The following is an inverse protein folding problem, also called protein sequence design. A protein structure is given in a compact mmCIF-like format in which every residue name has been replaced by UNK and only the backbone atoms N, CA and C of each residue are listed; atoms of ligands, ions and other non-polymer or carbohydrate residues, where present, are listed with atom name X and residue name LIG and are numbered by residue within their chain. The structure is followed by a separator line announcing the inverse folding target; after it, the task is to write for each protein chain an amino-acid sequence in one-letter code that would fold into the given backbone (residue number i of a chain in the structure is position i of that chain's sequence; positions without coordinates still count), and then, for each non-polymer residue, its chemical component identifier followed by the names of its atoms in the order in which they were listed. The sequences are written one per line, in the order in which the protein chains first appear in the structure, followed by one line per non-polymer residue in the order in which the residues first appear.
data_IF_773305983702
#
_entry.id   IF_773305983702
#
_cell.length_a   1.000
_cell.length_b   1.000
_cell.length_c   1.000
_cell.angle_alpha   90.00
_cell.angle_beta   90.00
_cell.angle_gamma   90.00
#
_symmetry.space_group_name_H-M   'P 1'
#
loop_
_entity.id
_entity.type
_entity.pdbx_description
1 polymer ?
#
# COMPACT_ATOMS: atom_id res chain seq x y z
N UNK A 1 11.08 -5.10 -13.87
CA UNK A 1 9.90 -3.86 -14.52
C UNK A 1 9.75 -2.85 -13.23
N UNK A 2 8.88 -3.65 -12.13
CA UNK A 2 8.93 -2.83 -11.04
C UNK A 2 10.32 -2.21 -10.70
N UNK A 3 11.63 -2.30 -10.19
CA UNK A 3 12.40 -1.95 -9.81
C UNK A 3 13.22 -0.84 -10.47
N UNK A 4 12.63 -0.79 -11.93
CA UNK A 4 12.58 0.58 -12.72
C UNK A 4 11.83 1.47 -12.53
N UNK A 5 10.72 0.73 -12.42
CA UNK A 5 10.03 2.01 -12.22
C UNK A 5 10.15 2.75 -11.06
N UNK A 6 10.45 2.03 -10.30
CA UNK A 6 10.54 2.87 -8.30
C UNK A 6 12.17 4.09 -8.73
N UNK A 7 12.83 3.12 -9.68
CA UNK A 7 14.10 3.93 -9.34
C UNK A 7 13.84 5.13 -10.52
N UNK A 8 13.12 4.84 -11.02
CA UNK A 8 12.55 6.29 -11.99
C UNK A 8 11.60 7.76 -10.76
N UNK A 9 11.05 6.85 -10.36
CA UNK A 9 9.92 7.40 -9.36
C UNK A 9 11.20 8.17 -8.25
N UNK A 10 12.11 7.07 -7.69
CA UNK A 10 13.37 7.77 -6.81
C UNK A 10 14.16 8.74 -7.35
N UNK A 11 14.39 8.97 -8.59
CA UNK A 11 15.30 10.06 -9.38
C UNK A 11 14.34 10.91 -9.57
N UNK A 12 12.82 11.18 -9.29
CA UNK A 12 12.24 12.14 -10.11
C UNK A 12 11.41 13.00 -9.54
N UNK A 13 11.98 14.29 -8.76
CA UNK A 13 11.38 14.73 -7.29
C UNK A 13 9.61 14.71 -7.47
N UNK A 14 9.57 15.42 -8.88
CA UNK A 14 7.97 15.95 -9.21
C UNK A 14 7.12 15.03 -9.29
N UNK A 15 7.66 13.98 -9.76
CA UNK A 15 6.50 12.78 -9.75
C UNK A 15 6.19 12.61 -8.19
N UNK A 16 7.78 12.08 -7.19
CA UNK A 16 7.32 11.74 -5.79
C UNK A 16 6.31 12.60 -4.86
N UNK A 17 6.25 14.42 -5.61
CA UNK A 17 5.56 15.56 -4.88
C UNK A 17 3.67 15.26 -5.85
N UNK A 18 4.09 14.71 -6.84
CA UNK A 18 2.25 14.36 -7.40
C UNK A 18 1.74 13.24 -6.78
N UNK A 19 2.45 12.11 -6.55
CA UNK A 19 1.98 10.73 -5.54
C UNK A 19 1.75 11.29 -4.56
N UNK A 20 2.21 11.98 -4.00
CA UNK A 20 1.94 12.31 -2.40
C UNK A 20 0.44 13.31 -2.19
N UNK A 21 0.22 14.31 -3.31
CA UNK A 21 -0.79 14.91 -3.59
C UNK A 21 -1.96 14.10 -4.06
N UNK A 22 -1.81 12.58 -4.57
CA UNK A 22 -2.62 11.79 -5.60
C UNK A 22 -3.45 11.00 -3.96
N UNK A 23 -2.04 10.56 -3.45
CA UNK A 23 -2.76 9.81 -2.20
C UNK A 23 -3.59 10.53 -1.17
N UNK A 24 -3.22 11.85 -0.70
CA UNK A 24 -3.74 12.91 -0.13
C UNK A 24 -5.63 12.82 -0.60
N UNK A 25 -5.51 13.45 -1.69
CA UNK A 25 -6.60 13.56 -1.98
C UNK A 25 -7.53 11.70 -2.37
N UNK A 26 -6.86 11.19 -2.62
CA UNK A 26 -7.59 9.79 -2.74
C UNK A 26 -8.25 9.29 -1.30
N UNK A 27 -7.21 9.59 0.24
CA UNK A 27 -7.33 9.48 1.86
C UNK A 27 -8.87 10.15 1.67
N UNK A 28 -8.36 11.61 1.85
CA UNK A 28 -9.73 12.48 1.69
C UNK A 28 -11.03 12.37 1.24
N UNK A 29 -10.92 11.30 0.00
CA UNK A 29 -12.26 10.68 -1.20
C UNK A 29 -12.65 9.37 -0.40
N UNK A 30 -12.04 8.51 0.24
CA UNK A 30 -11.85 6.84 0.69
C UNK A 30 -12.63 7.60 2.35
N UNK A 31 -12.38 8.18 2.60
CA UNK A 31 -12.63 8.99 4.18
C UNK A 31 -14.07 9.52 3.73
N UNK A 32 -14.37 10.21 3.42
CA UNK A 32 -15.79 10.72 3.07
C UNK A 32 -16.64 8.97 2.70
N UNK A 33 -16.23 8.43 1.68
CA UNK A 33 -16.95 7.63 1.23
C UNK A 33 -17.43 6.27 2.40
N UNK A 34 -16.33 5.64 3.26
CA UNK A 34 -16.29 5.34 4.79
C UNK A 34 -17.05 5.90 5.38
N UNK A 35 -17.15 7.40 5.70
CA UNK A 35 -18.41 7.84 6.51
C UNK A 35 -19.68 7.62 5.80
N UNK A 36 -19.70 7.40 4.89
CA UNK A 36 -21.09 6.91 4.06
C UNK A 36 -21.52 5.57 4.48
N UNK A 37 -20.74 4.45 4.44
CA UNK A 37 -20.72 3.34 4.57
C UNK A 37 -21.24 3.49 6.38
N UNK A 38 -21.30 4.11 7.16
CA UNK A 38 -21.38 4.40 8.87
C UNK A 38 -20.12 4.33 9.65
N UNK A 39 -19.88 4.91 10.62
CA UNK A 39 -18.88 4.86 11.32
C UNK A 39 -18.33 3.54 11.87
N UNK A 40 -19.29 2.82 12.15
CA UNK A 40 -19.13 1.48 12.95
C UNK A 40 -18.83 0.66 12.09
N UNK A 41 -19.06 0.63 10.62
CA UNK A 41 -19.25 -0.31 9.36
C UNK A 41 -17.68 -0.07 8.68
N UNK A 42 -16.22 -0.22 9.20
CA UNK A 42 -14.84 0.32 8.62
C UNK A 42 -15.04 -0.77 7.29
N UNK A 43 -14.51 -0.48 6.33
CA UNK A 43 -13.79 -1.35 5.59
C UNK A 43 -12.84 -2.71 5.74
N UNK A 44 -13.21 -3.63 4.87
CA UNK A 44 -12.34 -4.93 5.50
C UNK A 44 -10.36 -4.69 5.55
N UNK A 45 -10.37 -3.70 4.34
CA UNK A 45 -8.77 -3.78 4.17
C UNK A 45 -8.37 -3.02 5.29
N UNK A 46 -8.55 -2.46 6.54
CA UNK A 46 -7.89 -1.95 7.46
C UNK A 46 -8.00 -2.75 8.92
N UNK A 47 -8.46 -3.91 8.60
CA UNK A 47 -8.54 -4.49 9.61
C UNK A 47 -7.68 -6.00 9.12
N UNK A 48 -6.99 -6.08 10.37
CA UNK A 48 -5.60 -7.03 10.28
C UNK A 48 -5.93 -8.65 10.09
N UNK A 49 -6.54 -8.99 8.91
CA UNK A 49 -7.67 -10.30 8.41
C UNK A 49 -8.85 -10.25 8.61
N UNK A 50 -9.84 -11.45 8.90
CA UNK A 50 -10.99 -11.40 8.86
C UNK A 50 -11.11 -12.65 8.76
N UNK A 51 -12.44 -12.97 9.10
CA UNK A 51 -13.34 -14.25 8.77
C UNK A 51 -14.36 -14.42 7.47
N UNK A 52 -14.97 -15.61 7.72
CA UNK A 52 -15.61 -15.38 6.70
C UNK A 52 -17.56 -15.02 7.90
N UNK A 53 -17.61 -15.32 8.83
CA UNK A 53 -18.31 -14.59 9.57
C UNK A 53 -18.31 -13.06 9.42
N UNK A 54 -17.54 -12.68 10.32
CA UNK A 54 -16.97 -11.49 10.13
C UNK A 54 -17.31 -10.25 9.03
N UNK A 55 -16.88 -10.90 7.54
CA UNK A 55 -16.68 -10.63 6.69
C UNK A 55 -18.75 -10.69 6.00
N UNK A 56 -18.87 -11.72 6.33
CA UNK A 56 -20.49 -11.61 5.94
C UNK A 56 -22.05 -10.82 6.34
N UNK A 57 -21.16 -10.53 8.12
CA UNK A 57 -22.14 -9.99 9.12
C UNK A 57 -21.85 -8.73 8.76
N UNK A 58 -20.43 -8.67 8.08
CA UNK A 58 -20.48 -6.59 7.05
C UNK A 58 -21.13 -6.29 6.02
N UNK A 59 -21.37 -7.45 5.23
CA UNK A 59 -22.01 -7.26 4.01
C UNK A 59 -23.59 -6.67 4.76
N UNK A 60 -24.12 -7.23 5.79
CA UNK A 60 -25.06 -7.72 5.96
C UNK A 60 -25.68 -6.09 6.98
N UNK A 61 -24.49 -5.42 7.63
CA UNK A 61 -24.25 -4.62 8.50
C UNK A 61 -24.39 -3.15 7.23
N UNK A 62 -23.84 -2.68 5.78
CA UNK A 62 -23.57 -1.77 5.42
C UNK A 62 -25.09 -2.10 4.15
N UNK A 63 -25.79 -3.36 3.83
CA UNK A 63 -26.96 -3.58 3.00
C UNK A 63 -26.67 -3.06 1.41
N UNK A 64 -27.19 -3.72 0.37
CA UNK A 64 -27.21 -3.15 -0.78
C UNK A 64 -26.57 -1.93 -1.80
N UNK A 65 -27.22 -0.31 -0.93
CA UNK A 65 -26.32 0.55 -1.15
C UNK A 65 -25.39 0.74 -0.79
N UNK A 66 -24.96 0.21 1.29
CA UNK A 66 -23.65 0.05 1.06
C UNK A 66 -22.52 -0.58 0.53
N UNK A 67 -22.98 -1.58 -0.07
CA UNK A 67 -22.42 -2.78 -1.20
C UNK A 67 -21.75 -1.20 -2.24
N UNK A 68 -22.72 -0.63 -2.67
CA UNK A 68 -22.76 0.16 -3.90
C UNK A 68 -21.02 0.92 -3.59
N UNK A 69 -21.44 1.72 -2.20
CA UNK A 69 -20.76 2.67 -1.46
C UNK A 69 -19.19 2.12 -1.74
N UNK A 70 -19.00 1.13 -1.49
CA UNK A 70 -17.47 0.18 -1.09
C UNK A 70 -17.28 -0.02 -2.39
N UNK A 71 -18.11 -0.61 -3.71
CA UNK A 71 -17.91 -0.57 -4.98
C UNK A 71 -16.97 0.52 -5.18
N UNK A 72 -17.42 1.89 -4.95
CA UNK A 72 -16.66 3.10 -5.10
C UNK A 72 -15.20 3.07 -4.52
N UNK A 73 -15.13 2.85 -2.85
CA UNK A 73 -14.15 2.78 -2.37
C UNK A 73 -12.90 2.11 -2.94
N UNK A 74 -13.47 0.86 -3.56
CA UNK A 74 -12.53 -0.32 -4.39
C UNK A 74 -12.10 0.55 -5.85
N UNK A 75 -12.73 1.08 -6.43
CA UNK A 75 -12.55 1.60 -7.36
C UNK A 75 -11.10 2.64 -7.24
N UNK A 76 -11.01 3.12 -6.32
CA UNK A 76 -9.99 4.55 -5.79
C UNK A 76 -8.97 4.08 -5.05
N UNK A 77 -9.62 2.68 -3.92
CA UNK A 77 -8.35 2.27 -3.48
C UNK A 77 -7.74 1.02 -4.63
N UNK A 78 -7.60 0.37 -5.87
CA UNK A 78 -7.18 0.03 -6.81
C UNK A 78 -6.83 0.66 -7.49
N UNK A 79 -7.27 1.97 -7.80
CA UNK A 79 -6.88 2.99 -8.56
C UNK A 79 -7.10 4.68 -8.25
N UNK A 80 -6.56 5.48 -8.16
CA UNK A 80 -4.77 5.85 -7.72
C UNK A 80 -4.21 5.30 -6.69
N UNK A 81 -5.04 5.20 -5.56
CA UNK A 81 -4.33 4.90 -4.34
C UNK A 81 -3.35 4.13 -3.73
N UNK A 82 -3.86 2.52 -4.03
CA UNK A 82 -2.50 1.37 -4.05
C UNK A 82 -1.06 2.05 -4.30
N UNK A 83 -1.07 2.45 -5.73
CA UNK A 83 -0.30 2.94 -6.67
C UNK A 83 0.89 4.09 -5.95
N UNK A 84 0.22 4.64 -5.16
CA UNK A 84 0.51 6.21 -5.12
C UNK A 84 1.45 5.98 -3.53
N UNK A 85 1.05 5.21 -2.66
CA UNK A 85 1.55 4.87 -1.53
C UNK A 85 2.53 3.69 -1.72
N UNK A 86 2.53 2.99 -2.25
CA UNK A 86 3.40 1.98 -2.63
C UNK A 86 4.70 1.99 -3.36
N UNK A 87 4.61 3.38 -4.72
CA UNK A 87 5.56 3.86 -5.15
C UNK A 87 6.55 4.74 -4.75
N UNK A 88 5.55 5.68 -3.42
CA UNK A 88 6.41 6.39 -2.77
C UNK A 88 7.37 5.66 -1.67
N UNK A 89 6.61 4.77 -1.14
CA UNK A 89 7.03 4.15 -0.06
C UNK A 89 8.56 3.29 -0.24
N UNK A 90 7.99 2.85 -1.80
CA UNK A 90 9.20 1.91 -2.59
C UNK A 90 10.23 3.06 -3.15
N UNK A 91 9.62 4.54 -3.43
CA UNK A 91 11.02 4.83 -4.13
C UNK A 91 11.95 5.92 -2.97
N UNK A 92 11.41 6.29 -1.67
CA UNK A 92 12.16 6.07 -0.35
C UNK A 92 13.46 5.60 0.04
N UNK A 93 12.21 3.97 0.43
CA UNK A 93 13.31 2.60 0.70
C UNK A 93 14.96 2.39 -0.53
N UNK A 94 14.17 2.59 -1.37
CA UNK A 94 15.44 2.30 -2.71
C UNK A 94 16.33 3.59 -2.47
N UNK A 95 16.17 4.82 -2.64
CA UNK A 95 17.06 5.88 -1.90
C UNK A 95 17.90 5.53 -0.63
N UNK A 96 17.18 5.32 0.11
CA UNK A 96 17.69 4.64 1.40
C UNK A 96 18.95 3.29 1.50
N UNK A 97 18.73 3.04 0.50
CA UNK A 97 19.65 1.52 0.48
C UNK A 97 20.57 1.92 -0.11
N UNK A 98 20.37 3.05 -1.47
CA UNK A 98 21.79 3.26 -2.38
C UNK A 98 22.36 3.90 -1.16
N UNK A 99 22.07 4.56 -0.19
CA UNK A 99 22.92 5.86 0.59
C UNK A 99 24.34 4.79 0.78
N UNK A 100 23.68 3.46 1.15
CA UNK A 100 24.33 2.74 2.01
C UNK A 100 25.59 1.28 1.25
N UNK A 101 24.93 1.73 0.13
CA UNK A 101 25.26 0.72 -0.84
C UNK A 101 24.80 -0.99 0.13
N UNK A 102 23.40 -1.04 -0.24
CA UNK A 102 22.86 -2.16 0.59
C UNK A 102 21.72 -2.98 -0.81
N UNK A 103 20.92 -3.67 -0.45
CA UNK A 103 20.61 -4.60 -1.72
C UNK A 103 19.09 -4.05 -1.66
N UNK A 104 19.49 -3.50 -3.24
CA UNK A 104 18.29 -2.54 -3.36
C UNK A 104 16.51 -2.96 -3.92
N UNK A 105 17.15 -4.69 -4.30
CA UNK A 105 15.59 -5.70 -4.58
C UNK A 105 14.92 -5.79 -2.99
N UNK A 106 15.60 -5.30 -2.09
CA UNK A 106 14.23 -5.02 -0.72
C UNK A 106 13.15 -4.00 -0.90
N UNK A 107 13.34 -2.85 -1.97
CA UNK A 107 12.65 -1.89 -2.03
C UNK A 107 11.25 -2.85 -2.65
N UNK A 108 11.07 -3.70 -3.27
CA UNK A 108 10.12 -4.64 -4.03
C UNK A 108 9.13 -5.25 -2.92
N UNK A 109 9.43 -5.24 -1.32
CA UNK A 109 8.57 -5.30 -0.66
C UNK A 109 6.97 -4.31 -0.87
N UNK A 110 7.53 -3.30 -1.09
CA UNK A 110 6.17 -2.12 -1.71
C UNK A 110 5.55 -3.03 -2.97
N UNK A 111 6.07 -3.36 -3.69
CA UNK A 111 5.15 -3.48 -5.00
C UNK A 111 4.38 -5.01 -4.33
N UNK A 112 5.28 -5.78 -3.54
CA UNK A 112 4.32 -7.12 -3.10
C UNK A 112 3.57 -6.82 -2.23
N UNK A 113 3.66 -5.51 -1.21
CA UNK A 113 2.19 -4.74 -0.63
C UNK A 113 1.32 -5.07 -1.43
N UNK A 114 1.35 -3.79 -2.61
CA UNK A 114 0.78 -3.59 -3.87
C UNK A 114 -0.52 -5.00 -4.44
N UNK A 115 0.21 -6.11 -4.17
CA UNK A 115 0.02 -7.08 -4.71
C UNK A 115 -1.12 -7.67 -4.08
N UNK A 116 -0.74 -7.71 -2.77
CA UNK A 116 -1.32 -8.26 -1.87
C UNK A 116 -2.60 -7.57 -1.42
N UNK A 117 -2.81 -6.15 -1.50
CA UNK A 117 -4.20 -5.11 -1.11
C UNK A 117 -4.73 -5.86 -2.88
N UNK A 118 -4.33 -5.58 -3.84
CA UNK A 118 -5.00 -6.03 -5.03
C UNK A 118 -5.77 -7.71 -4.82
N UNK A 119 -5.45 -8.44 -4.16
CA UNK A 119 -5.80 -9.60 -3.85
C UNK A 119 -6.76 -9.33 -2.50
N UNK A 120 -7.08 -8.85 -1.73
CA UNK A 120 -7.29 -7.84 -0.35
C UNK A 120 -8.85 -7.40 -1.09
N UNK A 121 -8.36 -6.37 -1.63
CA UNK A 121 -9.85 -5.60 -1.89
C UNK A 121 -10.63 -6.11 -3.03
N UNK A 122 -9.78 -6.77 -3.78
CA UNK A 122 -10.69 -7.45 -5.32
C UNK A 122 -11.91 -8.64 -4.91
N UNK A 123 -11.93 -9.24 -3.73
CA UNK A 123 -12.18 -10.68 -3.26
C UNK A 123 -13.58 -10.42 -2.30
N UNK A 124 -13.80 -8.98 -1.66
CA UNK A 124 -14.18 -8.25 -0.29
C UNK A 124 -15.73 -7.40 -2.09
N UNK A 125 -15.04 -6.86 -2.92
CA UNK A 125 -15.18 -6.32 -3.46
C UNK A 125 -16.22 -6.91 -5.06
N UNK A 126 -15.84 -8.57 -5.04
CA UNK A 126 -17.17 -9.40 -5.65
C UNK A 126 -17.94 -9.76 -4.98
N UNK A 127 -17.37 -10.15 -3.46
CA UNK A 127 -18.83 -9.91 -2.55
C UNK A 127 -19.68 -9.11 -2.57
N UNK A 128 -19.34 -7.80 -2.78
CA UNK A 128 -20.43 -6.51 -2.65
C UNK A 128 -21.47 -7.05 -4.19
N UNK A 129 -20.08 -7.72 -5.06
CA UNK A 129 -21.54 -7.60 -6.57
C UNK A 129 -21.97 -8.56 -6.62
N UNK A 130 -22.07 -9.92 -5.38
CA UNK A 130 -23.23 -10.88 -5.61
C UNK A 130 -24.23 -10.49 -4.55
N UNK A 131 -24.04 -9.47 -3.85
CA UNK A 131 -24.85 -9.67 -2.78
C UNK A 131 -25.92 -8.49 -2.72
N UNK A 132 -27.95 -9.15 -2.57
CA UNK A 132 -27.56 -10.09 -1.51
C UNK A 132 -27.62 -11.53 -2.03
N UNK A 133 -27.45 -11.83 -2.74
CA UNK A 133 -28.17 -13.05 -3.59
C UNK A 133 -27.33 -14.31 -3.05
N UNK A 134 -26.12 -14.17 -3.02
CA UNK A 134 -25.38 -15.09 -2.85
C UNK A 134 -24.40 -14.72 -1.77
N UNK A 135 -23.37 -15.47 -0.98
CA UNK A 135 -22.18 -15.33 -0.07
C UNK A 135 -20.89 -15.81 -0.46
N UNK A 136 -19.92 -15.03 0.01
CA UNK A 136 -18.09 -15.48 -0.04
C UNK A 136 -18.62 -16.70 -0.29
N UNK A 137 -17.93 -17.72 -0.69
CA UNK A 137 -16.98 -18.99 -0.28
C UNK A 137 -16.55 -18.97 1.16
N UNK A 138 -16.10 -19.56 2.00
CA UNK A 138 -15.27 -19.75 3.43
C UNK A 138 -13.80 -19.44 2.55
N UNK A 139 -13.53 -20.62 1.46
CA UNK A 139 -11.98 -20.41 0.74
C UNK A 139 -11.63 -19.09 0.24
N UNK A 140 -12.55 -18.31 -0.16
CA UNK A 140 -12.13 -16.91 -0.72
C UNK A 140 -11.52 -15.91 0.20
N UNK A 141 -12.52 -16.22 0.89
CA UNK A 141 -12.61 -14.90 2.21
C UNK A 141 -11.24 -15.23 2.87
N UNK A 142 -11.04 -16.95 3.06
CA UNK A 142 -9.77 -17.16 4.01
C UNK A 142 -8.39 -16.79 2.58
N UNK A 143 -8.48 -16.60 1.78
CA UNK A 143 -7.02 -16.16 0.70
C UNK A 143 -7.21 -14.84 0.62
N UNK A 144 -8.65 -13.72 1.21
CA UNK A 144 -8.55 -12.63 1.24
C UNK A 144 -7.79 -11.75 2.07
N UNK A 145 -8.41 -12.82 3.60
CA UNK A 145 -7.76 -12.30 4.90
C UNK A 145 -6.53 -13.04 4.93
N UNK A 146 -5.57 -13.59 4.67
CA UNK A 146 -4.44 -13.83 4.40
C UNK A 146 -3.42 -12.82 3.66
N UNK A 147 -4.01 -12.71 2.65
CA UNK A 147 -3.68 -11.50 1.87
C UNK A 147 -3.85 -10.26 2.53
N UNK A 148 -4.62 -9.91 3.24
CA UNK A 148 -4.48 -8.80 4.06
C UNK A 148 -3.30 -8.73 5.46
N UNK A 149 -3.42 -9.76 5.89
CA UNK A 149 -2.30 -10.25 6.96
C UNK A 149 -0.85 -9.91 6.47
N UNK A 150 -0.41 -10.59 5.03
CA UNK A 150 0.62 -10.62 4.39
C UNK A 150 0.68 -9.09 3.96
N UNK A 151 -0.01 -8.29 3.31
CA UNK A 151 -0.21 -6.73 2.63
C UNK A 151 0.38 -5.66 4.18
N UNK A 152 -0.05 -6.26 5.43
CA UNK A 152 0.15 -5.41 6.60
C UNK A 152 1.46 -5.60 7.29
N UNK A 153 1.89 -6.83 7.10
CA UNK A 153 3.36 -7.65 7.92
C UNK A 153 3.88 -7.04 6.82
N UNK A 154 4.19 -6.97 5.72
CA UNK A 154 4.67 -6.48 4.51
C UNK A 154 5.31 -4.65 4.66
N UNK A 155 4.55 -4.60 4.77
CA UNK A 155 3.94 -2.82 4.86
C UNK A 155 4.72 -2.78 6.16
N UNK A 156 4.16 -3.00 7.28
CA UNK A 156 5.36 -2.95 8.61
C UNK A 156 6.69 -2.86 8.84
N UNK A 157 7.29 -4.39 8.18
CA UNK A 157 8.72 -4.50 7.46
C UNK A 157 9.36 -3.46 6.71
N UNK A 158 8.77 -2.86 5.70
CA UNK A 158 9.00 -2.12 4.74
C UNK A 158 9.11 -0.92 5.36
N UNK A 159 8.41 -0.36 6.09
CA UNK A 159 8.09 1.09 7.02
C UNK A 159 9.13 1.26 7.95
N UNK A 160 9.37 0.43 9.25
CA UNK A 160 10.56 -0.10 9.71
C UNK A 160 11.90 -0.22 9.38
N UNK A 161 12.47 -0.71 8.17
CA UNK A 161 13.47 -1.18 7.44
C UNK A 161 13.87 0.45 6.91
N UNK A 162 12.62 1.15 6.39
CA UNK A 162 12.86 2.45 5.66
C UNK A 162 13.25 3.48 7.06
N UNK A 163 12.39 4.17 8.13
CA UNK A 163 12.50 4.32 9.02
C UNK A 163 13.92 4.10 9.99
N UNK A 164 14.47 2.85 10.06
CA UNK A 164 15.74 2.72 10.35
C UNK A 164 16.60 2.94 9.80
N UNK A 165 17.26 2.83 8.51
CA UNK A 165 17.93 3.57 7.64
C UNK A 165 17.92 4.89 7.48
N UNK A 166 16.89 5.46 7.18
CA UNK A 166 16.54 6.89 7.32
C UNK A 166 17.50 7.36 8.51
N UNK A 167 17.16 6.92 9.76
CA UNK A 167 17.67 7.37 11.07
C UNK A 167 18.97 7.01 11.02
N UNK A 168 19.55 6.13 10.56
CA UNK A 168 20.95 5.58 10.46
C UNK A 168 21.86 6.33 9.41
N UNK A 169 21.39 6.88 8.14
CA UNK A 169 21.72 8.04 6.89
C UNK A 169 21.78 8.88 7.66
N UNK A 170 20.85 9.70 8.41
CA UNK A 170 20.62 10.95 8.96
C UNK A 170 21.93 11.02 10.19
N UNK A 171 22.17 10.01 10.69
CA UNK A 171 23.08 9.98 11.92
C UNK A 171 24.13 9.88 11.29
N UNK A 172 24.87 9.12 10.21
CA UNK A 172 25.84 8.72 10.00
C UNK A 172 25.88 9.11 7.89
N UNK A 173 25.88 9.98 7.76
CA UNK A 173 25.98 10.35 6.59
C UNK A 173 26.86 10.05 5.36
N UNK A 174 26.59 8.96 4.37
CA UNK A 174 28.24 8.94 3.97
C UNK A 174 29.02 9.82 3.60
N UNK A 175 30.72 9.32 3.35
CA UNK A 175 31.12 10.51 3.58
C UNK A 175 31.57 10.97 2.06
N UNK A 176 30.85 11.71 1.50
CA UNK A 176 30.37 12.35 -0.34
C UNK A 176 31.66 12.81 -0.41
N UNK A 177 32.89 12.95 0.12
CA UNK A 177 34.17 13.88 0.06
C UNK A 177 35.19 13.21 -0.30
N UNK A 178 36.00 12.14 -0.11
CA UNK A 178 37.29 11.62 -0.09
C UNK A 178 37.58 11.07 -1.86
N UNK A 179 36.23 10.75 -1.90
CA UNK A 179 36.39 10.53 -3.80
C UNK A 179 36.49 11.07 -5.08
N UNK A 180 35.75 12.08 -4.77
CA UNK A 180 36.45 13.35 -5.58
C UNK A 180 37.86 14.17 -5.25
N UNK A 181 38.27 13.69 -4.10
CA UNK A 181 39.72 14.45 -3.81
C UNK A 181 41.12 13.38 -4.76
N UNK A 182 40.70 12.04 -4.86
CA UNK A 182 42.02 11.08 -5.59
C UNK A 182 41.95 11.48 -7.27
N UNK A 183 40.05 11.67 -7.86
CA UNK A 183 40.35 12.15 -9.11
C UNK A 183 41.05 13.24 -9.61
N UNK A 184 41.44 13.81 -8.61
CA UNK A 184 42.27 15.82 -9.45
C UNK A 184 43.59 15.06 -9.05
N UNK A 185 44.08 14.35 -8.64
CA UNK A 185 45.69 14.11 -8.32
C UNK A 185 46.37 12.83 -9.30
N UNK A 186 45.59 12.61 -10.50
CA UNK A 186 46.10 11.74 -11.93
C UNK A 186 46.56 12.85 -13.13
#
# INVERSE_FOLDING_TARGET
MFLAALDKFANTPWLMVAAVLVHILCTQYMSSLTQQLGKDNPPPDIRFGYTSKSLNAWYDAIGEDGCKIYQQHVFVDLFPYMQSYTLVGGALLLQQLRIIGWNENIALIFPMVMLMDMIETCIPAYGCSIYPEKRLRPAYVQASASANQLKWTNFGIGMSILSILFVYNSLFPPKHDEAKAEEKTD
#
